data_IF_948561356887
#
_entry.id   IF_948561356887
#
_cell.length_a   1.000
_cell.length_b   1.000
_cell.length_c   1.000
_cell.angle_alpha   90.00
_cell.angle_beta   90.00
_cell.angle_gamma   90.00
#
_symmetry.space_group_name_H-M   'P 1'
#
loop_
_entity.id
_entity.type
_entity.pdbx_description
1 polymer ?
#
# COMPACT_ATOMS: atom_id res chain seq x y z
N UNK A 1 30.13 1.59 -34.51
CA UNK A 1 31.35 1.91 -35.23
C UNK A 1 31.99 3.10 -36.23
N UNK A 2 31.07 3.83 -36.76
CA UNK A 2 31.50 5.49 -37.28
C UNK A 2 32.18 6.32 -35.84
N UNK A 3 31.85 6.11 -34.90
CA UNK A 3 32.19 7.38 -33.83
C UNK A 3 33.59 6.67 -33.32
N UNK A 4 34.06 5.66 -33.96
CA UNK A 4 35.46 4.90 -33.34
C UNK A 4 36.72 5.76 -34.84
N UNK A 5 36.08 6.17 -35.51
CA UNK A 5 37.22 6.63 -36.28
C UNK A 5 36.78 8.57 -36.82
N UNK A 6 36.38 9.17 -35.18
CA UNK A 6 36.62 10.12 -35.13
C UNK A 6 36.50 10.91 -36.32
N UNK A 7 35.32 10.95 -37.11
CA UNK A 7 34.41 11.20 -38.36
C UNK A 7 33.38 12.51 -37.81
N UNK A 8 33.20 12.54 -36.34
CA UNK A 8 32.39 13.60 -35.88
C UNK A 8 33.46 14.69 -35.56
N UNK A 9 35.03 14.63 -35.49
CA UNK A 9 35.83 15.81 -35.87
C UNK A 9 36.54 16.39 -37.17
N UNK A 10 36.27 16.34 -38.52
CA UNK A 10 36.07 16.13 -39.71
C UNK A 10 35.46 17.38 -39.57
N UNK A 11 35.68 18.29 -40.37
CA UNK A 11 34.92 19.60 -40.57
C UNK A 11 34.88 19.86 -42.33
N UNK A 12 34.62 18.97 -42.81
CA UNK A 12 34.10 18.98 -44.25
C UNK A 12 34.66 19.68 -45.27
N UNK A 13 36.14 20.62 -44.88
CA UNK A 13 36.78 21.25 -46.02
C UNK A 13 37.00 20.95 -47.60
N UNK A 14 36.63 19.21 -47.54
CA UNK A 14 36.62 18.70 -48.95
C UNK A 14 37.54 18.04 -50.05
N UNK A 15 38.76 18.93 -48.87
CA UNK A 15 40.42 18.31 -49.68
C UNK A 15 40.52 16.71 -49.69
N UNK A 16 39.84 16.03 -49.12
CA UNK A 16 40.05 14.80 -49.52
C UNK A 16 39.19 14.20 -50.66
N UNK A 17 38.37 14.82 -50.66
CA UNK A 17 37.59 14.91 -53.11
C UNK A 17 38.06 15.36 -53.79
N UNK A 18 39.18 16.20 -53.01
CA UNK A 18 40.35 17.11 -54.56
C UNK A 18 41.34 15.98 -54.86
N UNK A 19 41.91 15.92 -54.00
CA UNK A 19 43.11 14.98 -53.35
C UNK A 19 42.89 13.48 -54.34
N UNK A 20 41.90 12.95 -54.15
CA UNK A 20 41.59 11.49 -54.24
C UNK A 20 41.58 10.85 -56.17
N UNK A 21 42.87 10.33 -56.22
CA UNK A 21 43.09 10.02 -57.72
C UNK A 21 41.95 9.13 -58.61
N UNK A 22 41.07 8.60 -57.53
CA UNK A 22 39.60 8.07 -57.97
C UNK A 22 38.44 8.79 -58.04
N UNK A 23 38.46 10.05 -57.89
CA UNK A 23 37.40 10.67 -58.29
C UNK A 23 35.79 10.60 -56.88
N UNK A 24 36.26 9.92 -56.19
CA UNK A 24 35.29 9.49 -55.03
C UNK A 24 35.08 10.63 -54.04
N UNK A 25 33.63 10.59 -54.01
CA UNK A 25 32.84 11.96 -53.05
C UNK A 25 32.91 11.70 -51.55
N UNK A 26 34.01 11.24 -50.90
CA UNK A 26 34.33 11.00 -49.49
C UNK A 26 33.68 11.38 -48.74
N UNK A 27 33.24 13.31 -48.65
CA UNK A 27 32.60 14.04 -47.98
C UNK A 27 31.58 14.19 -48.12
N UNK A 28 30.74 13.47 -49.25
CA UNK A 28 29.26 12.77 -48.34
C UNK A 28 29.08 12.15 -48.07
N UNK A 29 29.81 10.78 -47.86
CA UNK A 29 29.58 9.55 -46.98
C UNK A 29 30.19 10.39 -45.70
N UNK A 30 30.85 11.34 -45.38
CA UNK A 30 31.58 11.86 -44.07
C UNK A 30 30.35 12.94 -43.31
N UNK A 31 29.21 13.35 -44.66
CA UNK A 31 28.21 14.10 -44.30
C UNK A 31 27.13 13.25 -43.66
N UNK A 32 26.58 12.30 -44.15
CA UNK A 32 25.94 11.32 -43.75
C UNK A 32 25.98 10.72 -42.72
N UNK A 33 27.43 9.78 -42.57
CA UNK A 33 27.60 9.58 -41.40
C UNK A 33 27.44 10.39 -39.81
N UNK A 34 28.06 11.70 -40.19
CA UNK A 34 28.18 12.32 -39.19
C UNK A 34 26.60 13.07 -38.59
N UNK A 35 25.62 13.07 -39.55
CA UNK A 35 24.18 13.32 -39.88
C UNK A 35 23.97 12.20 -38.43
N UNK A 36 23.51 11.01 -39.22
CA UNK A 36 23.22 9.86 -38.14
C UNK A 36 24.10 9.74 -36.62
N UNK A 37 25.30 9.94 -36.39
CA UNK A 37 25.82 10.18 -35.42
C UNK A 37 25.43 11.54 -34.31
N UNK A 38 24.81 12.88 -34.92
CA UNK A 38 24.19 13.56 -34.63
C UNK A 38 22.73 12.88 -34.04
N UNK A 39 21.94 12.24 -34.79
CA UNK A 39 20.56 12.05 -34.65
C UNK A 39 20.03 11.37 -33.44
N UNK A 40 21.61 10.47 -32.84
CA UNK A 40 21.47 9.07 -32.22
C UNK A 40 22.17 10.31 -31.31
N UNK A 41 22.98 10.92 -30.99
CA UNK A 41 23.53 12.08 -29.87
C UNK A 41 22.06 12.34 -29.73
N UNK A 42 21.73 13.16 -30.10
CA UNK A 42 20.10 13.87 -30.32
C UNK A 42 19.08 13.24 -29.27
N UNK A 43 18.82 11.88 -29.31
CA UNK A 43 18.15 11.00 -29.19
C UNK A 43 18.41 10.28 -27.89
N UNK A 44 19.34 10.09 -27.32
CA UNK A 44 20.32 10.37 -25.95
C UNK A 44 20.42 10.88 -25.42
N UNK A 45 20.29 12.56 -25.84
CA UNK A 45 19.82 13.20 -24.92
C UNK A 45 19.03 13.46 -24.19
N UNK A 46 17.93 13.05 -25.44
CA UNK A 46 16.33 13.08 -25.14
C UNK A 46 16.05 11.93 -23.59
N UNK A 47 16.59 10.68 -24.34
CA UNK A 47 16.51 9.61 -23.54
C UNK A 47 16.94 9.57 -22.03
N UNK A 48 18.26 10.59 -21.89
CA UNK A 48 18.79 10.92 -20.20
C UNK A 48 17.96 11.87 -19.72
N UNK A 49 16.95 13.03 -20.60
CA UNK A 49 16.42 13.94 -19.69
C UNK A 49 15.00 13.08 -19.31
N UNK A 50 14.47 12.40 -20.30
CA UNK A 50 13.13 11.36 -19.94
C UNK A 50 13.58 10.79 -18.76
N UNK A 51 14.69 10.16 -18.77
CA UNK A 51 14.62 9.05 -17.72
C UNK A 51 15.53 10.18 -16.38
N UNK A 52 16.09 11.03 -16.33
CA UNK A 52 16.27 12.12 -15.08
C UNK A 52 15.20 12.64 -14.64
N UNK A 53 13.80 12.75 -15.53
CA UNK A 53 12.72 13.44 -14.90
C UNK A 53 11.64 12.07 -14.46
N UNK A 54 11.68 10.89 -15.07
CA UNK A 54 11.05 9.73 -14.20
C UNK A 54 11.81 9.40 -12.97
N UNK A 55 13.04 9.54 -12.98
CA UNK A 55 14.03 8.99 -11.23
C UNK A 55 13.59 10.16 -10.51
N UNK A 56 13.57 11.39 -11.23
CA UNK A 56 13.19 12.59 -9.64
C UNK A 56 11.46 12.34 -9.46
N UNK A 57 10.49 11.81 -10.38
CA UNK A 57 9.33 11.68 -9.92
C UNK A 57 9.11 10.61 -8.62
N UNK A 58 9.82 9.13 -8.98
CA UNK A 58 10.20 8.21 -8.76
C UNK A 58 10.62 8.13 -7.13
N UNK A 59 11.68 9.28 -7.19
CA UNK A 59 12.19 9.34 -5.50
C UNK A 59 11.81 10.63 -4.91
N UNK A 60 10.52 11.20 -5.40
CA UNK A 60 9.48 11.70 -4.84
C UNK A 60 8.28 10.72 -4.18
N UNK A 61 7.78 10.04 -5.02
CA UNK A 61 6.77 9.65 -4.74
C UNK A 61 7.52 7.65 -3.80
N UNK A 62 8.63 7.78 -3.61
CA UNK A 62 9.16 6.92 -2.37
C UNK A 62 9.21 7.41 -1.35
N UNK A 63 9.40 8.43 -0.97
CA UNK A 63 9.80 9.67 -0.26
C UNK A 63 8.03 9.73 0.54
N UNK A 64 7.42 10.28 -0.07
CA UNK A 64 5.65 10.28 -0.05
C UNK A 64 5.38 8.87 0.64
N UNK A 65 5.82 7.78 0.00
CA UNK A 65 5.19 6.68 0.01
C UNK A 65 5.63 6.27 2.05
N UNK A 66 7.16 6.19 1.98
CA UNK A 66 8.00 6.02 3.08
C UNK A 66 7.25 6.95 4.47
N UNK A 67 7.06 8.11 4.26
CA UNK A 67 6.76 9.12 4.88
C UNK A 67 4.98 8.69 5.57
N UNK A 68 4.21 8.21 4.36
CA UNK A 68 2.81 7.76 4.92
C UNK A 68 2.98 6.51 5.87
N UNK A 69 3.81 5.54 5.10
CA UNK A 69 3.90 4.35 6.03
C UNK A 69 4.42 4.30 7.67
N UNK A 70 5.26 5.37 7.46
CA UNK A 70 5.81 6.04 8.71
C UNK A 70 4.69 6.43 9.79
N UNK A 71 3.78 7.33 9.21
CA UNK A 71 2.55 8.18 9.83
C UNK A 71 1.69 6.58 10.26
N UNK A 72 1.36 6.15 9.42
CA UNK A 72 0.29 4.57 9.65
C UNK A 72 1.13 3.74 10.77
N UNK A 73 2.23 3.66 11.01
CA UNK A 73 3.15 2.79 12.04
C UNK A 73 2.80 3.58 13.47
N UNK A 74 3.11 4.54 13.08
CA UNK A 74 3.20 5.54 14.37
C UNK A 74 1.60 5.75 14.62
N UNK A 75 0.83 6.19 13.90
CA UNK A 75 -0.93 5.96 14.07
C UNK A 75 -0.99 4.87 14.75
N UNK A 76 -0.59 3.43 14.72
CA UNK A 76 -0.92 2.60 14.11
C UNK A 76 -0.56 2.51 15.85
N UNK A 77 -1.48 2.52 17.13
CA UNK A 77 -1.45 2.11 18.16
C UNK A 77 -1.13 0.45 18.89
N UNK A 78 0.08 0.67 19.18
CA UNK A 78 0.86 -0.60 19.36
C UNK A 78 0.39 -0.81 20.45
N UNK A 79 -0.35 -2.06 21.30
CA UNK A 79 -1.07 -2.90 22.33
C UNK A 79 0.12 -2.45 23.04
N UNK A 80 0.05 -1.60 24.35
CA UNK A 80 0.87 -1.69 25.54
C UNK A 80 1.51 -3.08 25.77
N UNK A 81 2.60 -3.47 26.58
CA UNK A 81 3.09 -4.49 26.84
C UNK A 81 1.63 -5.36 28.02
N UNK A 82 1.32 -4.47 28.85
CA UNK A 82 0.22 -5.25 29.29
C UNK A 82 -0.93 -5.60 28.68
N UNK A 83 -1.19 -5.03 27.64
CA UNK A 83 -2.42 -5.35 26.68
C UNK A 83 -2.49 -6.91 26.39
N UNK A 84 -1.13 -7.05 25.59
CA UNK A 84 -0.51 -8.20 24.83
C UNK A 84 -0.62 -9.41 26.18
N UNK A 85 -0.52 -9.26 27.00
CA UNK A 85 -0.56 -10.65 28.21
C UNK A 85 -2.31 -10.73 27.84
N UNK A 86 -3.01 -9.74 28.19
CA UNK A 86 -4.36 -9.59 28.61
C UNK A 86 -5.36 -10.54 26.99
N UNK A 87 -4.77 -10.25 25.69
CA UNK A 87 -5.13 -10.51 24.49
C UNK A 87 -4.54 -12.06 24.82
N UNK A 88 -3.51 -12.35 25.10
CA UNK A 88 -3.26 -13.61 24.87
C UNK A 88 -3.94 -14.74 26.12
N UNK A 89 -4.56 -13.82 26.80
CA UNK A 89 -4.88 -14.93 27.79
C UNK A 89 -6.94 -14.81 27.67
N UNK A 90 -6.68 -14.23 26.77
CA UNK A 90 -8.37 -14.31 26.26
C UNK A 90 -8.18 -15.42 24.82
N UNK A 91 -7.14 -14.97 24.11
CA UNK A 91 -7.25 -16.27 23.18
C UNK A 91 -7.09 -17.63 23.45
N UNK A 92 -6.31 -17.99 24.99
CA UNK A 92 -6.01 -19.30 25.38
C UNK A 92 -7.53 -19.52 25.87
N UNK A 93 -8.21 -18.85 26.47
CA UNK A 93 -9.98 -18.66 26.40
C UNK A 93 -10.19 -19.24 25.81
N UNK A 94 -10.19 -18.37 24.88
CA UNK A 94 -11.44 -18.87 23.29
C UNK A 94 -10.73 -20.54 22.95
N UNK A 95 -9.64 -20.92 22.64
CA UNK A 95 -8.80 -22.17 22.56
C UNK A 95 -9.77 -23.04 23.48
N UNK A 96 -9.59 -22.91 24.82
CA UNK A 96 -9.79 -23.43 25.45
C UNK A 96 -11.93 -23.79 25.40
N UNK A 97 -12.35 -22.83 25.14
CA UNK A 97 -13.39 -23.06 24.83
C UNK A 97 -14.15 -23.80 23.58
N UNK A 98 -13.32 -23.66 22.56
CA UNK A 98 -13.37 -24.23 21.26
C UNK A 98 -12.80 -25.64 21.05
N UNK A 99 -12.05 -25.99 22.14
CA UNK A 99 -12.11 -27.85 22.81
C UNK A 99 -13.02 -28.12 23.23
N UNK A 100 -13.49 -27.56 24.44
CA UNK A 100 -14.55 -28.34 25.35
C UNK A 100 -16.05 -27.89 23.89
N UNK A 101 -15.98 -27.05 23.01
CA UNK A 101 -16.85 -27.27 22.04
C UNK A 101 -16.73 -28.24 21.12
N UNK A 102 -15.79 -29.41 20.85
CA UNK A 102 -15.82 -29.91 20.00
C UNK A 102 -15.91 -31.52 20.64
N UNK A 103 -16.18 -31.24 21.88
CA UNK A 103 -16.96 -32.88 22.36
C UNK A 103 -18.35 -32.97 21.36
N UNK A 104 -18.39 -34.41 20.58
CA UNK A 104 -19.59 -34.49 19.73
C UNK A 104 -20.63 -34.84 20.60
N UNK A 105 -21.40 -34.16 20.57
CA UNK A 105 -22.97 -33.90 20.94
C UNK A 105 -23.67 -35.32 20.51
N UNK A 106 -23.96 -35.95 21.13
CA UNK A 106 -24.28 -37.54 20.51
C UNK A 106 -26.28 -37.45 21.07
N UNK A 107 -26.92 -37.00 19.89
CA UNK A 107 -28.10 -36.93 20.34
C UNK A 107 -28.76 -38.22 19.92
N UNK A 108 -29.48 -39.11 21.20
CA UNK A 108 -30.61 -40.09 20.77
C UNK A 108 -31.58 -40.00 20.28
N UNK A 109 -32.03 -40.84 18.65
CA UNK A 109 -33.05 -40.66 18.08
C UNK A 109 -34.26 -41.16 19.14
N UNK A 110 -34.84 -39.85 18.99
CA UNK A 110 -36.15 -39.70 20.05
C UNK A 110 -36.29 -39.23 21.09
N UNK A 111 -35.30 -38.45 21.66
CA UNK A 111 -35.55 -37.41 22.95
C UNK A 111 -35.77 -35.97 22.49
N UNK A 112 -36.76 -35.65 23.15
CA UNK A 112 -37.01 -34.02 23.07
C UNK A 112 -35.34 -33.29 24.25
N UNK A 113 -34.91 -32.15 23.91
CA UNK A 113 -33.47 -31.72 24.26
C UNK A 113 -34.47 -31.22 25.68
N UNK A 114 -34.17 -32.20 26.69
CA UNK A 114 -34.71 -31.15 28.09
C UNK A 114 -33.93 -29.23 28.11
N UNK A 115 -35.04 -28.60 27.87
CA UNK A 115 -33.93 -27.45 27.44
C UNK A 115 -34.71 -26.41 28.88
N UNK A 116 -35.18 -27.19 29.71
CA UNK A 116 -35.86 -26.14 30.85
C UNK A 116 -34.77 -25.29 31.79
N UNK A 117 -33.78 -26.09 32.00
CA UNK A 117 -32.22 -25.62 32.86
C UNK A 117 -32.38 -24.47 31.92
N UNK A 118 -31.81 -24.10 30.41
CA UNK A 118 -31.58 -23.12 29.89
C UNK A 118 -32.78 -21.99 29.79
N UNK A 119 -33.65 -22.17 29.90
CA UNK A 119 -34.76 -20.99 30.06
C UNK A 119 -34.98 -20.78 31.13
N UNK A 120 -34.61 -21.35 32.37
CA UNK A 120 -34.53 -20.76 34.19
C UNK A 120 -33.02 -19.67 33.70
N UNK A 121 -32.39 -20.38 33.66
CA UNK A 121 -31.09 -19.73 33.42
C UNK A 121 -31.39 -18.37 32.42
N UNK A 122 -32.06 -18.10 31.67
CA UNK A 122 -32.19 -17.18 30.69
C UNK A 122 -33.31 -15.97 31.48
N UNK A 123 -34.31 -16.51 32.53
CA UNK A 123 -35.52 -15.98 33.24
C UNK A 123 -34.14 -15.20 34.26
N UNK A 124 -33.76 -15.86 35.32
CA UNK A 124 -32.78 -15.58 36.09
C UNK A 124 -32.07 -14.17 35.89
N UNK A 125 -31.18 -14.56 34.25
CA UNK A 125 -30.34 -13.19 33.87
C UNK A 125 -31.42 -11.88 32.86
N UNK A 126 -32.45 -12.08 33.01
CA UNK A 126 -33.46 -11.50 32.37
C UNK A 126 -33.85 -10.37 34.14
N UNK A 127 -34.06 -11.17 34.80
CA UNK A 127 -34.67 -10.84 36.35
C UNK A 127 -33.18 -10.05 36.79
N UNK A 128 -32.20 -10.47 36.76
CA UNK A 128 -31.04 -9.53 37.55
C UNK A 128 -30.84 -8.31 36.36
N UNK A 129 -31.00 -8.43 35.44
CA UNK A 129 -30.87 -7.03 34.57
C UNK A 129 -31.93 -6.26 35.07
N UNK A 130 -33.42 -6.23 34.92
CA UNK A 130 -34.40 -5.48 35.63
C UNK A 130 -34.47 -5.38 36.99
N UNK A 131 -33.73 -6.17 37.79
CA UNK A 131 -33.48 -4.92 38.80
C UNK A 131 -32.49 -4.33 39.16
N UNK A 132 -31.04 -4.65 38.11
CA UNK A 132 -30.15 -3.49 38.19
C UNK A 132 -30.68 -2.32 37.62
N UNK A 133 -31.46 -2.34 36.18
CA UNK A 133 -32.05 -1.10 35.60
C UNK A 133 -33.07 -0.46 36.97
N UNK A 134 -33.84 -0.47 37.28
CA UNK A 134 -34.66 -0.55 38.61
C UNK A 134 -34.01 0.43 39.52
N UNK A 135 -32.47 -0.10 40.06
CA UNK A 135 -31.72 0.24 41.27
C UNK A 135 -30.76 1.69 40.58
N UNK A 136 -31.22 1.94 39.12
CA UNK A 136 -30.26 2.93 38.31
C UNK A 136 -31.48 3.98 37.72
N UNK A 137 -32.75 4.37 38.13
CA UNK A 137 -33.14 5.60 37.60
C UNK A 137 -32.39 6.63 36.85
N UNK A 138 -32.39 6.65 35.67
CA UNK A 138 -31.75 7.59 34.98
C UNK A 138 -32.55 9.11 35.26
N UNK A 139 -31.91 10.51 35.67
CA UNK A 139 -32.60 11.33 36.19
C UNK A 139 -33.02 12.03 34.86
N UNK A 140 -34.40 12.50 34.81
CA UNK A 140 -34.25 12.84 33.31
C UNK A 140 -34.20 14.59 33.39
N UNK A 141 -33.19 14.92 32.81
CA UNK A 141 -32.95 16.35 32.30
C UNK A 141 -34.30 16.77 31.55
N UNK A 142 -35.05 17.74 31.93
CA UNK A 142 -36.09 18.53 30.92
C UNK A 142 -35.42 19.67 30.41
N UNK A 143 -35.37 20.11 29.18
CA UNK A 143 -34.64 21.10 28.63
C UNK A 143 -35.98 21.99 28.46
N UNK A 144 -36.29 22.85 28.81
CA UNK A 144 -37.70 23.47 28.66
C UNK A 144 -36.65 24.16 27.54
N UNK A 145 -37.48 24.61 26.16
CA UNK A 145 -37.63 25.32 24.67
C UNK A 145 -37.66 26.45 25.15
N UNK A 146 -36.94 27.16 24.57
CA UNK A 146 -36.80 28.93 23.97
C UNK A 146 -37.23 28.75 22.03
N UNK A 147 -37.50 30.05 22.11
CA UNK A 147 -38.42 30.15 21.02
C UNK A 147 -37.57 31.20 19.74
N UNK A 148 -37.89 30.98 18.66
CA UNK A 148 -37.17 31.66 17.46
C UNK A 148 -37.67 33.21 17.04
N UNK A 149 -36.40 34.08 16.93
CA UNK A 149 -37.21 35.43 16.43
C UNK A 149 -36.02 35.97 15.49
#
# INVERSE_FOLDING_TARGET
KATAHHIADCIECGACAWVCPSNIPLVQYFRQEKAEINAIRLEEKRAAEAKARFEARQARLEREKAARLARHKSAAVQPAAKDQDAIAAALARVKEKQALATQPVVIQAGSLPDNSAVIAAREARKAQARAKQAAHPVADSAIPGDDPR
#
